data_IF_839868891089
#
_entry.id   IF_839868891089
#
_cell.length_a   1.000
_cell.length_b   1.000
_cell.length_c   1.000
_cell.angle_alpha   90.00
_cell.angle_beta   90.00
_cell.angle_gamma   90.00
#
_symmetry.space_group_name_H-M   'P 1'
#
loop_
_entity.id
_entity.type
_entity.pdbx_description
1 polymer ?
#
# COMPACT_ATOMS: atom_id res chain seq x y z
N UNK A 1 12.07 16.57 10.04
CA UNK A 1 12.71 14.97 10.09
C UNK A 1 12.38 13.88 9.22
N UNK A 2 11.20 13.71 8.67
CA UNK A 2 10.78 12.40 7.62
C UNK A 2 10.65 12.93 6.98
N UNK A 3 10.83 14.71 6.26
CA UNK A 3 10.83 15.23 5.17
C UNK A 3 12.27 15.00 3.94
N UNK A 4 13.35 14.71 5.36
CA UNK A 4 15.24 14.81 4.72
C UNK A 4 15.41 13.09 4.90
N UNK A 5 14.62 12.49 5.80
CA UNK A 5 14.69 10.76 5.57
C UNK A 5 14.16 10.26 4.06
N UNK A 6 13.30 10.86 3.91
CA UNK A 6 12.51 10.76 2.01
C UNK A 6 13.12 11.15 1.30
N UNK A 7 13.90 12.40 1.56
CA UNK A 7 14.89 12.83 0.10
C UNK A 7 15.81 12.34 -0.48
N UNK A 8 16.35 11.56 1.31
CA UNK A 8 17.82 10.87 1.40
C UNK A 8 17.63 9.34 0.52
N UNK A 9 16.09 8.93 1.14
CA UNK A 9 15.88 7.47 0.09
C UNK A 9 15.31 7.75 -1.67
N UNK A 10 14.86 8.64 -2.20
CA UNK A 10 14.92 9.44 -3.30
C UNK A 10 15.90 8.97 -4.48
N UNK A 11 17.23 9.19 -3.76
CA UNK A 11 18.22 9.73 -4.98
C UNK A 11 18.90 8.08 -5.27
N UNK A 12 18.30 6.64 -4.89
CA UNK A 12 19.33 5.55 -5.37
C UNK A 12 18.02 4.32 -5.15
N UNK A 13 16.31 4.47 -4.93
CA UNK A 13 15.98 3.32 -5.21
C UNK A 13 14.59 3.50 -5.68
N UNK A 14 14.62 3.93 -6.72
CA UNK A 14 13.27 3.52 -7.29
C UNK A 14 12.92 1.89 -7.93
N UNK A 15 13.79 1.29 -7.88
CA UNK A 15 13.00 -0.14 -8.33
C UNK A 15 12.07 -1.18 -6.84
N UNK A 16 12.77 -1.01 -5.89
CA UNK A 16 11.95 -1.22 -4.52
C UNK A 16 10.75 -1.80 -3.84
N UNK A 17 10.68 0.05 -4.26
CA UNK A 17 8.97 0.05 -3.85
C UNK A 17 8.24 -0.28 -5.00
N UNK A 18 8.33 -0.36 -6.02
CA UNK A 18 7.22 -0.85 -7.01
C UNK A 18 7.38 -2.50 -6.99
N UNK A 19 8.47 -3.01 -6.84
CA UNK A 19 8.86 -4.63 -6.88
C UNK A 19 7.93 -4.80 -5.27
N UNK A 20 8.21 -4.19 -4.57
CA UNK A 20 7.38 -4.32 -2.90
C UNK A 20 5.59 -4.59 -3.35
N UNK A 21 4.87 -3.62 -4.31
CA UNK A 21 3.78 -3.68 -4.61
C UNK A 21 3.04 -4.93 -5.66
N UNK A 22 4.29 -4.87 -6.35
CA UNK A 22 3.77 -6.29 -6.81
C UNK A 22 3.83 -7.56 -6.29
N UNK A 23 5.16 -7.57 -5.53
CA UNK A 23 5.06 -8.66 -4.94
C UNK A 23 3.65 -8.77 -4.06
N UNK A 24 3.28 -7.33 -3.20
CA UNK A 24 1.96 -7.55 -2.47
C UNK A 24 0.77 -8.10 -3.22
N UNK A 25 0.47 -7.64 -4.50
CA UNK A 25 -0.22 -8.22 -5.72
C UNK A 25 0.08 -9.74 -5.55
N UNK A 26 0.67 -10.30 -5.79
CA UNK A 26 1.39 -11.76 -5.45
C UNK A 26 1.27 -12.32 -4.57
N UNK A 27 1.26 -11.98 -3.12
CA UNK A 27 1.03 -12.20 -1.87
C UNK A 27 -0.25 -12.26 -1.71
N UNK A 28 -1.25 -11.17 -2.33
CA UNK A 28 -2.78 -10.94 -2.42
C UNK A 28 -3.60 -11.87 -2.06
N UNK A 29 -3.32 -12.95 -2.50
CA UNK A 29 -4.32 -14.43 -2.37
C UNK A 29 -3.67 -14.94 -1.11
N UNK A 30 -2.60 -14.66 -0.55
CA UNK A 30 -2.06 -15.50 1.05
C UNK A 30 -2.76 -14.67 1.53
N UNK A 31 -2.62 -13.06 1.66
CA UNK A 31 -3.33 -12.43 2.71
C UNK A 31 -4.46 -12.16 2.31
N UNK A 32 -5.44 -12.87 1.86
CA UNK A 32 -6.71 -12.87 1.55
C UNK A 32 -7.32 -14.38 2.30
N UNK A 33 -6.26 -15.37 2.76
CA UNK A 33 -6.33 -16.39 3.04
C UNK A 33 -6.46 -16.35 4.44
N UNK A 34 -5.16 -15.21 4.89
CA UNK A 34 -4.91 -15.54 6.14
C UNK A 34 -5.61 -14.34 7.33
N UNK A 35 -6.52 -13.16 6.15
CA UNK A 35 -7.86 -12.51 6.72
C UNK A 35 -8.89 -12.66 6.81
N UNK A 36 -8.88 -14.32 6.55
CA UNK A 36 -10.20 -14.99 6.37
C UNK A 36 -10.78 -13.90 5.65
N UNK A 37 -11.38 -12.73 4.34
CA UNK A 37 -11.62 -12.31 4.14
C UNK A 37 -13.29 -12.34 2.75
N UNK A 38 -13.53 -14.22 2.76
CA UNK A 38 -14.10 -14.72 2.65
C UNK A 38 -13.68 -14.72 0.99
N UNK A 39 -14.21 -14.04 -0.16
CA UNK A 39 -13.85 -13.94 -1.27
C UNK A 39 -12.64 -14.01 -2.38
N UNK A 40 -11.47 -14.63 -2.36
CA UNK A 40 -10.02 -14.84 -2.63
C UNK A 40 -9.41 -13.73 -3.52
N UNK A 41 -10.80 -13.93 -5.00
CA UNK A 41 -10.70 -13.20 -5.99
C UNK A 41 -10.96 -11.98 -6.42
N UNK A 42 -12.43 -11.63 -5.15
CA UNK A 42 -12.45 -10.01 -5.11
C UNK A 42 -11.17 -9.18 -4.27
N UNK A 43 -10.56 -10.05 -3.39
CA UNK A 43 -9.70 -9.38 -1.93
C UNK A 43 -8.38 -9.07 -3.08
N UNK A 44 -8.16 -10.05 -3.81
CA UNK A 44 -6.87 -10.01 -4.83
C UNK A 44 -7.42 -8.70 -5.91
N UNK A 45 -8.17 -8.61 -6.30
CA UNK A 45 -8.66 -7.78 -7.45
C UNK A 45 -8.90 -5.95 -6.81
N UNK A 46 -9.76 -6.67 -5.77
CA UNK A 46 -9.72 -5.01 -4.77
C UNK A 46 -7.86 -4.64 -4.49
N UNK A 47 -6.68 -5.60 -3.56
CA UNK A 47 -5.93 -5.00 -4.00
C UNK A 47 -5.02 -4.68 -4.85
N UNK A 48 -4.72 -5.49 -6.58
CA UNK A 48 -4.79 -4.87 -7.49
C UNK A 48 -5.16 -3.37 -8.26
N UNK A 49 -5.98 -3.35 -8.04
CA UNK A 49 -6.49 -1.81 -8.12
C UNK A 49 -6.04 -1.00 -7.85
N UNK A 50 -5.79 -0.78 -6.27
CA UNK A 50 -4.97 0.14 -5.47
C UNK A 50 -3.39 -0.11 -6.09
N UNK A 51 -2.85 -0.87 -5.63
CA UNK A 51 -1.51 -1.33 -5.95
C UNK A 51 -0.97 -1.53 -7.80
N UNK A 52 -1.65 -1.59 -8.13
CA UNK A 52 -0.74 -1.03 -9.68
C UNK A 52 -0.89 0.10 -10.08
N UNK A 53 -2.36 1.37 -10.00
CA UNK A 53 -2.14 2.72 -10.31
C UNK A 53 -1.21 3.31 -9.46
N UNK A 54 -1.03 3.05 -8.30
CA UNK A 54 0.00 3.04 -6.88
C UNK A 54 1.36 3.17 -8.02
N UNK A 55 1.80 1.73 -7.90
CA UNK A 55 2.88 1.74 -8.41
C UNK A 55 3.55 2.19 -10.40
N UNK A 56 2.04 2.75 -10.97
CA UNK A 56 2.52 3.58 -11.99
C UNK A 56 2.47 4.89 -11.53
N UNK A 57 2.18 5.69 -10.38
CA UNK A 57 2.14 6.98 -10.26
C UNK A 57 3.22 7.20 -9.49
N UNK A 58 3.92 6.30 -8.48
CA UNK A 58 5.48 6.53 -8.71
C UNK A 58 6.52 6.04 -9.10
N UNK A 59 6.07 5.70 -10.43
CA UNK A 59 7.05 5.84 -11.74
C UNK A 59 7.40 6.71 -12.53
N UNK A 60 6.46 7.81 -11.84
CA UNK A 60 6.28 9.30 -12.77
C UNK A 60 6.24 10.23 -12.00
N UNK A 61 6.34 10.35 -10.59
CA UNK A 61 6.41 11.04 -10.01
C UNK A 61 6.57 11.14 -8.55
N UNK A 62 8.43 11.30 -7.78
CA UNK A 62 8.40 10.97 -6.39
C UNK A 62 7.97 12.60 -5.99
N UNK A 63 6.37 12.38 -5.91
CA UNK A 63 5.71 13.53 -4.98
C UNK A 63 5.33 13.22 -3.42
N UNK A 64 5.64 13.99 -2.21
CA UNK A 64 4.73 13.37 -1.29
C UNK A 64 3.44 13.38 -1.33
N UNK A 65 2.96 14.48 -2.30
CA UNK A 65 1.37 13.91 -1.84
C UNK A 65 0.63 12.80 -2.49
N UNK A 66 1.68 11.73 -3.85
CA UNK A 66 1.46 10.49 -4.02
C UNK A 66 1.59 9.43 -2.79
N UNK A 67 1.87 9.93 -1.28
CA UNK A 67 2.22 9.18 -0.23
C UNK A 67 0.94 9.54 0.45
N UNK A 68 0.91 11.38 1.11
CA UNK A 68 -0.38 11.49 1.76
C UNK A 68 -1.57 11.20 1.29
N UNK A 69 -1.62 11.35 -0.13
CA UNK A 69 -3.25 11.47 -0.59
C UNK A 69 -4.27 9.79 -1.07
N UNK A 70 -2.87 8.68 -1.21
CA UNK A 70 -3.28 7.20 -0.55
C UNK A 70 -3.52 6.88 1.16
N UNK A 71 -3.11 7.70 1.95
CA UNK A 71 -2.98 7.78 3.47
C UNK A 71 -4.40 8.39 4.24
N UNK A 72 -4.60 9.39 3.27
CA UNK A 72 -5.60 10.41 3.94
C UNK A 72 -7.17 9.56 2.79
N UNK A 73 -7.13 8.70 2.28
CA UNK A 73 -8.38 8.29 1.62
C UNK A 73 -8.27 6.53 2.42
N UNK A 74 -6.64 6.04 2.59
CA UNK A 74 -6.98 5.09 4.02
C UNK A 74 -7.80 5.25 5.13
N UNK A 75 -7.56 6.47 5.93
CA UNK A 75 -7.94 6.83 7.30
C UNK A 75 -9.56 6.79 6.92
N UNK A 76 -9.81 7.64 5.87
CA UNK A 76 -11.04 7.80 5.64
C UNK A 76 -12.04 6.56 5.33
N UNK A 77 -11.23 5.88 4.86
CA UNK A 77 -12.03 4.23 4.23
C UNK A 77 -11.91 3.19 6.07
N UNK A 78 -10.81 3.71 6.91
CA UNK A 78 -11.62 3.15 8.09
C UNK A 78 -12.48 4.16 8.83
N UNK A 79 -12.48 5.11 8.59
CA UNK A 79 -13.20 6.09 10.05
C UNK A 79 -14.68 5.70 9.05
N UNK A 80 -14.74 5.66 7.76
CA UNK A 80 -16.39 5.69 7.23
C UNK A 80 -16.47 4.29 7.44
N UNK A 81 -15.97 2.97 6.51
CA UNK A 81 -16.25 1.61 6.44
C UNK A 81 -16.40 0.72 7.94
N UNK A 82 -16.03 1.27 8.93
CA UNK A 82 -16.31 1.14 10.50
C UNK A 82 -17.44 0.47 10.87
N UNK A 83 -18.74 1.60 10.08
CA UNK A 83 -19.72 1.75 10.39
C UNK A 83 -20.60 0.66 9.80
N UNK A 84 -20.30 0.08 8.60
CA UNK A 84 -21.50 -0.52 7.97
C UNK A 84 -20.49 -2.15 7.42
N UNK A 85 -22.12 -2.77 7.26
CA UNK A 85 -21.70 -3.92 6.58
C UNK A 85 -21.64 -4.07 4.89
N UNK A 86 -20.15 -4.26 4.75
CA UNK A 86 -19.84 -4.41 3.29
C UNK A 86 -19.04 -5.01 2.29
N UNK A 87 -19.48 -5.40 0.82
CA UNK A 87 -19.32 -6.69 0.05
C UNK A 87 -17.43 -6.63 0.59
N UNK A 88 -16.98 -8.27 0.36
CA UNK A 88 -15.85 -8.22 0.56
C UNK A 88 -14.97 -7.87 -0.23
N UNK A 89 -15.11 -7.23 -1.39
CA UNK A 89 -14.03 -6.15 -2.26
C UNK A 89 -13.56 -5.43 -1.40
N UNK A 90 -14.24 -4.69 -0.74
CA UNK A 90 -14.07 -3.21 0.14
C UNK A 90 -12.58 -3.80 0.81
N UNK A 91 -12.67 -5.01 1.52
CA UNK A 91 -11.38 -5.73 2.60
C UNK A 91 -9.87 -5.46 1.77
N UNK A 92 -10.45 -6.05 0.36
CA UNK A 92 -9.00 -5.90 -0.70
C UNK A 92 -8.27 -4.36 -0.73
N UNK A 93 -9.54 -3.54 -1.18
CA UNK A 93 -9.15 -2.10 -1.56
C UNK A 93 -8.59 -1.44 -0.31
N UNK A 94 -9.26 -2.11 1.46
CA UNK A 94 -8.35 -1.52 2.05
C UNK A 94 -6.93 -1.58 2.30
N UNK A 95 -6.69 -3.11 2.82
CA UNK A 95 -5.44 -3.60 2.58
C UNK A 95 -4.28 -3.36 1.97
N UNK A 96 -4.84 -2.75 -0.17
CA UNK A 96 -4.00 -2.19 -1.11
C UNK A 96 -3.72 -1.14 -0.42
N UNK A 97 -4.53 0.13 0.36
CA UNK A 97 -4.05 1.07 0.31
C UNK A 97 -2.81 1.13 1.74
N UNK A 98 -3.70 0.37 3.02
CA UNK A 98 -2.78 0.22 3.47
C UNK A 98 -0.96 -0.52 3.42
N UNK A 99 -1.22 -1.12 2.58
CA UNK A 99 0.41 -1.66 2.13
C UNK A 99 1.08 -0.51 1.62
N UNK A 100 0.53 0.30 0.26
CA UNK A 100 0.55 1.33 -0.20
C UNK A 100 1.52 2.16 0.98
N UNK A 101 0.80 2.55 1.72
CA UNK A 101 1.11 3.51 2.91
C UNK A 101 2.03 2.87 3.50
N UNK A 102 1.94 1.40 3.73
CA UNK A 102 2.88 0.84 4.98
C UNK A 102 4.39 0.30 4.43
N UNK A 103 4.46 0.60 3.00
CA UNK A 103 5.96 0.77 2.23
C UNK A 103 7.21 1.73 2.51
N UNK A 104 6.79 3.05 3.51
CA UNK A 104 8.02 4.10 3.93
C UNK A 104 7.92 3.37 4.97
N UNK A 105 7.05 3.54 5.87
CA UNK A 105 7.72 3.20 7.56
C UNK A 105 8.17 1.90 7.51
N UNK A 106 8.03 0.63 6.66
CA UNK A 106 8.48 -0.57 6.39
C UNK A 106 9.77 -0.34 5.92
N UNK A 107 10.51 0.56 4.87
CA UNK A 107 11.11 1.11 4.14
C UNK A 107 12.49 1.95 5.38
N UNK A 108 11.90 2.56 6.34
CA UNK A 108 12.40 3.48 6.90
C UNK A 108 13.28 2.37 8.27
N UNK A 109 12.22 1.29 8.37
CA UNK A 109 12.12 0.09 9.61
C UNK A 109 13.39 -0.68 9.13
N UNK A 110 13.57 -1.12 7.67
CA UNK A 110 14.20 -1.97 7.38
C UNK A 110 15.98 -1.22 7.47
N UNK A 111 15.82 0.33 6.81
CA UNK A 111 17.16 0.83 7.17
C UNK A 111 17.50 1.54 8.35
N UNK A 112 16.73 0.92 9.00
CA UNK A 112 17.21 1.65 11.02
C UNK A 112 17.56 0.16 11.22
N UNK A 113 17.20 -1.22 10.53
CA UNK A 113 17.63 -2.34 11.73
C UNK A 113 18.83 -3.13 10.88
N UNK A 114 19.02 -2.74 9.56
CA UNK A 114 20.19 -3.56 8.65
C UNK A 114 21.53 -2.68 8.13
N UNK A 115 21.09 -1.43 8.43
CA UNK A 115 22.46 -0.61 8.16
C UNK A 115 22.96 0.18 9.27
#
# INVERSE_FOLDING_TARGET
MVSISVYTYSTHRFPPMIIALLLAVLLAPVLSLLTRAGNLREHAIGIAVVCIPMAGLWSIAESYFNIAIPFLVWVWQCASWSKTDHPPFRYGIWHGFGITFGIIPGAMLYSGLFQ
#
